data_IF_006714018959
#
_entry.id   IF_006714018959
#
_cell.length_a   1.000
_cell.length_b   1.000
_cell.length_c   1.000
_cell.angle_alpha   90.00
_cell.angle_beta   90.00
_cell.angle_gamma   90.00
#
_symmetry.space_group_name_H-M   'P 1'
#
loop_
_entity.id
_entity.type
_entity.pdbx_description
1 polymer ?
#
# COMPACT_ATOMS: atom_id res chain seq x y z
N UNK A 1 19.58 56.94 21.24
CA UNK A 1 19.65 55.15 21.24
C UNK A 1 18.27 54.53 21.60
N UNK A 2 17.52 55.32 21.72
CA UNK A 2 16.03 54.64 22.60
C UNK A 2 15.02 54.07 21.70
N UNK A 3 15.36 54.39 20.12
CA UNK A 3 14.76 54.23 19.08
C UNK A 3 14.86 53.18 18.19
N UNK A 4 15.94 52.09 18.63
CA UNK A 4 16.23 50.75 17.81
C UNK A 4 16.49 49.64 18.02
N UNK A 5 15.62 49.51 19.62
CA UNK A 5 15.56 48.68 20.53
C UNK A 5 14.06 48.09 20.23
N UNK A 6 12.91 48.98 19.88
CA UNK A 6 11.65 49.22 19.98
C UNK A 6 11.53 48.08 18.37
N UNK A 7 12.02 48.44 17.38
CA UNK A 7 12.04 48.01 16.21
C UNK A 7 12.57 46.56 15.73
N UNK A 8 13.40 45.92 17.14
CA UNK A 8 13.41 44.29 17.12
C UNK A 8 12.96 43.78 17.33
N UNK A 9 12.34 44.13 18.21
CA UNK A 9 10.93 43.44 19.31
C UNK A 9 9.86 43.28 18.52
N UNK A 10 9.63 44.03 17.41
CA UNK A 10 8.36 43.99 16.68
C UNK A 10 8.32 43.40 15.49
N UNK A 11 9.45 43.06 15.36
CA UNK A 11 10.06 42.20 13.80
C UNK A 11 9.89 40.76 14.87
N UNK A 12 10.28 40.43 15.62
CA UNK A 12 11.07 39.22 16.77
C UNK A 12 8.73 38.71 16.69
N UNK A 13 8.02 39.65 17.46
CA UNK A 13 6.84 39.30 17.46
C UNK A 13 6.19 39.25 15.82
N UNK A 14 6.32 39.72 15.05
CA UNK A 14 5.95 39.43 13.57
C UNK A 14 6.37 38.10 13.04
N UNK A 15 7.86 37.87 13.30
CA UNK A 15 8.01 36.31 12.92
C UNK A 15 7.34 35.09 13.99
N UNK A 16 7.16 35.08 15.30
CA UNK A 16 6.55 34.53 15.98
C UNK A 16 5.31 34.15 15.50
N UNK A 17 4.55 35.07 15.22
CA UNK A 17 2.95 35.06 14.25
C UNK A 17 2.65 34.33 13.21
N UNK A 18 3.53 34.66 12.44
CA UNK A 18 3.93 33.63 10.92
C UNK A 18 4.09 32.18 11.63
N UNK A 19 4.88 32.13 12.54
CA UNK A 19 5.31 30.65 12.65
C UNK A 19 4.01 30.08 13.04
N UNK A 20 3.09 30.97 14.41
CA UNK A 20 2.05 29.99 14.60
C UNK A 20 0.83 29.59 13.84
N UNK A 21 0.85 30.25 12.65
CA UNK A 21 -0.78 30.59 12.08
C UNK A 21 0.09 28.87 10.59
N UNK A 22 1.14 28.92 10.35
CA UNK A 22 1.84 27.82 9.41
C UNK A 22 1.43 26.19 10.29
N UNK A 23 1.67 26.23 11.46
CA UNK A 23 1.17 24.93 11.87
C UNK A 23 -0.26 24.42 12.15
N UNK A 24 -1.23 25.74 11.94
CA UNK A 24 -2.52 25.25 12.14
C UNK A 24 -3.37 24.63 10.55
N UNK A 25 -2.76 25.27 9.54
CA UNK A 25 -2.90 24.82 8.11
C UNK A 25 -2.29 23.01 7.48
N UNK A 26 -1.69 22.78 8.54
CA UNK A 26 -0.74 21.19 7.90
C UNK A 26 -1.99 20.05 8.50
N UNK A 27 -2.80 20.55 9.72
CA UNK A 27 -3.37 19.42 10.63
C UNK A 27 -4.80 19.16 10.18
N UNK A 28 -5.13 19.80 8.86
CA UNK A 28 -6.79 19.95 8.59
C UNK A 28 -7.17 18.64 7.34
N UNK A 29 -5.81 17.91 6.41
CA UNK A 29 -6.05 17.43 5.41
C UNK A 29 -6.34 15.85 5.69
N UNK A 30 -5.90 15.43 6.80
CA UNK A 30 -6.40 14.15 7.09
C UNK A 30 -7.28 13.15 8.21
N UNK A 31 -8.19 14.33 8.08
CA UNK A 31 -9.50 14.22 8.73
C UNK A 31 -10.80 13.59 8.13
N UNK A 32 -10.60 13.95 6.82
CA UNK A 32 -12.27 13.93 6.19
C UNK A 32 -12.34 12.37 5.21
N UNK A 33 -11.17 11.64 5.70
CA UNK A 33 -11.54 10.10 4.69
C UNK A 33 -11.79 9.02 5.45
N UNK A 34 -11.72 9.11 7.16
CA UNK A 34 -12.10 8.17 7.73
C UNK A 34 -13.68 7.87 8.33
N UNK A 35 -14.03 9.17 8.47
CA UNK A 35 -16.07 9.30 8.64
C UNK A 35 -17.04 8.70 8.26
N UNK A 36 -16.62 8.20 7.11
CA UNK A 36 -17.71 6.81 6.29
C UNK A 36 -18.47 6.10 7.04
N UNK A 37 -17.92 5.44 8.11
CA UNK A 37 -18.97 4.53 8.89
C UNK A 37 -19.33 5.04 10.35
N UNK A 38 -20.76 5.83 10.69
CA UNK A 38 -20.50 5.88 11.78
C UNK A 38 -20.98 5.29 13.18
N UNK A 39 -20.72 4.31 12.76
CA UNK A 39 -21.42 3.17 14.21
C UNK A 39 -20.37 2.27 14.12
N UNK A 40 -19.26 2.23 13.90
CA UNK A 40 -17.87 1.08 13.74
C UNK A 40 -16.78 1.49 14.61
N UNK A 41 -16.18 0.89 15.36
CA UNK A 41 -14.84 1.33 15.82
C UNK A 41 -13.70 1.44 14.63
N UNK A 42 -13.02 2.19 14.48
CA UNK A 42 -11.63 2.07 13.97
C UNK A 42 -10.37 1.37 14.20
N UNK A 43 -10.08 0.72 13.63
CA UNK A 43 -8.99 -0.29 13.75
C UNK A 43 -7.54 0.08 14.40
N UNK A 44 -7.26 -0.19 15.46
CA UNK A 44 -5.97 0.14 15.72
C UNK A 44 -4.59 -0.25 14.69
N UNK A 45 -3.92 0.88 15.14
CA UNK A 45 -2.78 1.13 13.90
C UNK A 45 -1.74 0.12 14.53
N UNK A 46 -1.36 -1.18 13.77
CA UNK A 46 -0.39 -2.45 14.24
C UNK A 46 0.91 -1.90 13.61
N UNK A 47 2.02 -2.69 14.31
CA UNK A 47 3.31 -2.20 13.88
C UNK A 47 3.95 -3.32 12.86
N UNK A 48 2.97 -3.51 11.25
CA UNK A 48 3.21 -4.70 10.39
C UNK A 48 4.84 -4.23 10.01
N UNK A 49 5.63 -5.56 10.01
CA UNK A 49 6.61 -5.50 9.26
C UNK A 49 6.93 -5.33 7.95
N UNK A 50 5.62 -6.09 7.26
CA UNK A 50 6.13 -5.72 5.85
C UNK A 50 5.48 -3.85 5.44
N UNK A 51 5.08 -3.20 6.18
CA UNK A 51 4.98 -1.86 5.90
C UNK A 51 5.87 -0.82 5.56
N UNK A 52 7.30 -1.78 6.53
CA UNK A 52 8.10 -0.96 6.63
C UNK A 52 8.97 -0.97 5.16
N UNK A 53 9.25 0.00 4.68
CA UNK A 53 10.44 0.09 3.68
C UNK A 53 11.72 -0.37 3.24
N UNK A 54 12.19 -1.09 4.44
CA UNK A 54 12.77 -1.71 4.09
C UNK A 54 12.62 -3.75 4.04
N UNK A 55 11.92 -3.62 4.90
CA UNK A 55 11.34 -5.21 5.36
C UNK A 55 10.59 -6.04 3.97
N UNK A 56 10.64 -7.27 3.62
CA UNK A 56 9.36 -7.95 2.90
C UNK A 56 8.91 -9.02 3.97
N UNK A 57 7.79 -9.74 3.41
CA UNK A 57 7.47 -10.40 3.78
C UNK A 57 8.08 -11.80 4.82
N UNK A 58 7.50 -12.21 5.90
CA UNK A 58 8.00 -12.77 6.82
C UNK A 58 7.11 -14.32 6.24
N UNK A 59 8.10 -15.17 5.55
CA UNK A 59 7.77 -16.19 4.62
C UNK A 59 7.23 -17.22 5.79
N UNK A 60 7.35 -17.34 7.43
CA UNK A 60 6.89 -18.49 7.86
C UNK A 60 5.71 -18.14 8.08
N UNK A 61 5.59 -16.84 8.83
CA UNK A 61 3.80 -16.10 8.98
C UNK A 61 3.38 -16.61 7.52
N UNK A 62 3.71 -16.22 6.50
CA UNK A 62 2.77 -16.81 5.51
C UNK A 62 2.45 -18.18 5.65
N UNK A 63 3.54 -19.45 5.74
CA UNK A 63 3.30 -20.86 5.79
C UNK A 63 2.22 -20.81 6.82
N UNK A 64 2.08 -20.68 8.23
CA UNK A 64 1.29 -20.37 9.05
C UNK A 64 0.19 -19.93 8.39
N UNK A 65 -0.30 -18.75 8.19
CA UNK A 65 -1.46 -17.57 7.87
C UNK A 65 -1.70 -18.91 6.73
N UNK A 66 -1.32 -19.64 5.86
CA UNK A 66 -1.71 -20.19 4.55
C UNK A 66 -2.68 -21.51 5.45
N UNK A 67 -1.96 -21.93 6.47
CA UNK A 67 -2.33 -23.02 6.91
C UNK A 67 -3.97 -22.92 7.51
N UNK A 68 -3.55 -21.62 8.83
CA UNK A 68 -5.10 -20.88 8.95
C UNK A 68 -6.08 -20.84 8.36
N UNK A 69 -5.62 -20.37 6.74
CA UNK A 69 -6.69 -20.64 5.84
C UNK A 69 -7.13 -21.98 4.98
N UNK A 70 -6.66 -22.74 4.69
CA UNK A 70 -6.99 -23.79 5.39
C UNK A 70 -7.88 -24.73 5.77
N UNK A 71 -7.36 -24.54 6.83
CA UNK A 71 -8.05 -25.51 8.12
C UNK A 71 -9.29 -24.44 8.37
N UNK A 72 -9.70 -23.40 8.16
CA UNK A 72 -10.56 -22.05 9.30
C UNK A 72 -10.94 -21.40 7.78
N UNK A 73 -10.65 -20.91 7.07
CA UNK A 73 -11.33 -20.23 6.32
C UNK A 73 -11.55 -20.55 4.70
N UNK A 74 -11.02 -21.38 4.48
CA UNK A 74 -11.48 -22.01 3.14
C UNK A 74 -12.95 -22.90 3.41
N UNK A 75 -13.39 -23.23 4.07
CA UNK A 75 -14.57 -23.98 3.91
C UNK A 75 -15.77 -22.71 3.83
N UNK A 76 -15.80 -21.68 4.30
CA UNK A 76 -16.76 -21.02 3.51
C UNK A 76 -16.50 -19.56 2.25
N UNK A 77 -14.92 -19.56 2.59
CA UNK A 77 -14.36 -18.15 1.55
C UNK A 77 -12.96 -18.54 0.86
N UNK A 78 -13.97 -18.19 -0.53
CA UNK A 78 -12.95 -18.35 -1.99
C UNK A 78 -11.82 -17.60 -2.05
N UNK A 79 -11.13 -18.31 -2.91
CA UNK A 79 -9.26 -17.52 -2.79
C UNK A 79 -9.19 -17.67 -4.71
N UNK A 80 -10.11 -17.35 -5.37
CA UNK A 80 -10.21 -17.29 -6.74
C UNK A 80 -9.11 -16.65 -7.50
N UNK A 81 -8.20 -15.49 -6.81
CA UNK A 81 -6.86 -15.26 -7.56
C UNK A 81 -5.48 -15.98 -7.32
N UNK A 82 -5.48 -17.04 -6.58
CA UNK A 82 -4.67 -17.58 -6.45
C UNK A 82 -4.32 -18.83 -6.78
N UNK A 83 -3.07 -19.14 -7.83
CA UNK A 83 -2.92 -20.72 -8.19
C UNK A 83 -2.33 -21.46 -7.52
N UNK A 84 -2.03 -22.59 -7.05
CA UNK A 84 -0.93 -23.25 -6.77
C UNK A 84 0.43 -23.08 -7.13
N UNK A 85 0.70 -22.59 -7.78
CA UNK A 85 2.31 -21.89 -8.52
C UNK A 85 2.47 -21.10 -8.02
N UNK A 86 1.58 -20.25 -6.98
CA UNK A 86 1.79 -18.90 -6.49
C UNK A 86 2.40 -19.12 -5.59
N UNK A 87 2.28 -20.36 -4.53
CA UNK A 87 2.78 -20.59 -3.35
C UNK A 87 3.99 -20.73 -3.64
N UNK A 88 4.95 -21.26 -4.67
CA UNK A 88 6.23 -21.78 -4.95
C UNK A 88 7.39 -20.68 -4.92
N UNK A 89 8.51 -21.03 -4.14
CA UNK A 89 9.11 -20.31 -4.11
C UNK A 89 9.12 -19.00 -2.95
N UNK A 90 7.62 -18.56 -2.27
CA UNK A 90 7.59 -17.98 -1.64
C UNK A 90 7.44 -18.85 0.07
N UNK A 91 6.70 -19.42 0.15
CA UNK A 91 6.76 -20.71 1.48
C UNK A 91 6.40 -22.00 0.92
N UNK A 92 6.53 -22.23 0.01
CA UNK A 92 6.25 -23.72 -0.26
C UNK A 92 7.31 -24.36 -1.23
N UNK A 93 7.34 -24.99 -1.38
CA UNK A 93 8.48 -25.93 -2.69
C UNK A 93 7.70 -26.28 -4.00
N UNK A 94 8.42 -26.68 -5.02
CA UNK A 94 7.91 -27.33 -5.62
C UNK A 94 6.71 -28.80 -5.93
N UNK A 95 7.33 -29.74 -5.01
CA UNK A 95 7.08 -30.62 -4.54
C UNK A 95 5.96 -30.38 -3.33
N UNK A 96 6.09 -29.75 -2.74
CA UNK A 96 4.94 -29.45 -1.75
C UNK A 96 3.47 -28.77 -2.24
N UNK A 97 3.74 -28.01 -3.08
CA UNK A 97 2.79 -27.31 -3.99
C UNK A 97 2.21 -28.37 -4.60
N UNK A 98 2.67 -29.16 -5.67
CA UNK A 98 2.86 -30.17 -6.75
C UNK A 98 1.68 -31.43 -5.83
N UNK A 99 2.24 -31.94 -4.66
CA UNK A 99 1.62 -32.65 -3.62
C UNK A 99 0.05 -31.95 -3.37
N UNK A 100 0.17 -31.30 -2.90
CA UNK A 100 -1.02 -29.88 -2.14
C UNK A 100 -2.22 -29.84 -3.28
N UNK A 101 -1.73 -29.84 -4.30
CA UNK A 101 -2.70 -29.45 -5.53
C UNK A 101 -3.47 -31.19 -5.80
N UNK A 102 -2.47 -31.76 -6.26
CA UNK A 102 -3.50 -33.54 -6.34
C UNK A 102 -3.77 -33.97 -4.95
N UNK A 103 -4.14 -33.31 -4.13
CA UNK A 103 -5.23 -33.95 -3.05
C UNK A 103 -6.46 -33.23 -3.65
N UNK A 104 -6.63 -32.12 -4.68
CA UNK A 104 -8.16 -31.69 -5.11
C UNK A 104 -8.32 -32.19 -6.61
N UNK A 105 -9.65 -32.65 -6.41
CA UNK A 105 -9.99 -32.78 -7.94
C UNK A 105 -10.53 -31.56 -8.75
N UNK A 106 -10.28 -32.02 -9.97
CA UNK A 106 -10.69 -30.69 -10.99
C UNK A 106 -11.12 -31.29 -12.26
N UNK A 107 -12.27 -30.52 -12.69
CA UNK A 107 -12.93 -31.46 -14.09
C UNK A 107 -12.00 -31.15 -15.16
N UNK A 108 -12.50 -31.94 -15.81
CA UNK A 108 -11.53 -31.67 -17.54
C UNK A 108 -12.67 -30.82 -18.17
N UNK A 109 -11.60 -30.14 -19.72
CA UNK A 109 -12.72 -29.99 -20.48
C UNK A 109 -13.80 -31.34 -20.95
N UNK A 110 -14.87 -30.90 -21.58
CA UNK A 110 -15.35 -32.30 -21.88
C UNK A 110 -14.91 -32.83 -23.11
N UNK A 111 -14.66 -34.48 -22.77
CA UNK A 111 -13.90 -35.36 -24.52
C UNK A 111 -15.21 -35.01 -24.90
N UNK A 112 -14.91 -35.79 -26.48
CA UNK A 112 -15.87 -35.68 -27.76
C UNK A 112 -17.19 -36.24 -27.41
N UNK A 113 -17.31 -37.13 -26.37
CA UNK A 113 -18.94 -37.69 -26.13
C UNK A 113 -19.45 -36.81 -25.12
N UNK A 114 -18.21 -35.39 -24.95
CA UNK A 114 -19.29 -34.79 -23.64
C UNK A 114 -19.44 -34.79 -22.17
N UNK A 115 -18.58 -36.04 -22.21
CA UNK A 115 -18.72 -36.05 -20.69
C UNK A 115 -17.32 -35.65 -20.33
N UNK A 116 -17.62 -35.00 -18.59
CA UNK A 116 -16.59 -34.26 -17.77
C UNK A 116 -16.23 -35.51 -17.04
N UNK A 117 -14.61 -35.42 -16.67
CA UNK A 117 -13.82 -36.37 -16.17
C UNK A 117 -12.82 -35.27 -14.91
N UNK A 118 -12.98 -36.71 -14.16
CA UNK A 118 -11.97 -35.67 -12.83
C UNK A 118 -10.60 -36.31 -13.02
N UNK A 119 -10.11 -35.23 -12.65
CA UNK A 119 -8.36 -35.06 -12.24
C UNK A 119 -7.72 -34.33 -11.21
N UNK A 120 -6.73 -35.16 -10.89
CA UNK A 120 -5.84 -34.22 -9.88
C UNK A 120 -5.80 -33.30 -10.15
N UNK A 121 -5.50 -32.42 -9.41
CA UNK A 121 -4.71 -30.94 -9.54
C UNK A 121 -3.66 -31.03 -9.96
N UNK A 122 -3.14 -29.62 -10.49
CA UNK A 122 -1.82 -29.24 -11.50
C UNK A 122 -1.22 -27.49 -10.45
N UNK A 123 -0.04 -27.24 -11.09
CA UNK A 123 0.12 -26.35 -10.36
C UNK A 123 -0.39 -25.28 -11.24
N UNK A 124 -0.97 -25.57 -12.11
CA UNK A 124 -1.77 -23.70 -12.87
C UNK A 124 -2.94 -23.84 -12.46
N UNK A 125 -3.71 -25.22 -11.93
CA UNK A 125 -5.00 -24.82 -10.86
C UNK A 125 -4.75 -23.71 -10.20
N UNK A 126 -6.28 -23.09 -9.49
CA UNK A 126 -6.62 -22.31 -8.75
C UNK A 126 -6.67 -23.09 -7.64
N UNK A 127 -6.85 -22.29 -6.20
CA UNK A 127 -7.59 -22.93 -4.97
C UNK A 127 -8.89 -23.05 -5.00
N UNK A 128 -9.32 -24.27 -4.91
CA UNK A 128 -10.74 -24.58 -4.91
C UNK A 128 -11.84 -23.43 -4.29
N UNK A 129 -12.58 -23.42 -5.13
CA UNK A 129 -13.97 -22.64 -4.00
C UNK A 129 -14.96 -23.65 -3.46
N UNK A 130 -15.63 -22.81 -2.20
CA UNK A 130 -15.80 -23.87 -1.38
C UNK A 130 -17.73 -24.20 -2.01
N UNK A 131 -17.71 -22.95 -2.32
CA UNK A 131 -19.17 -23.34 -3.49
C UNK A 131 -19.30 -23.16 -4.90
N UNK A 132 -20.09 -23.75 -5.52
CA UNK A 132 -19.85 -23.78 -7.10
C UNK A 132 -20.71 -22.16 -7.53
N UNK A 133 -21.42 -21.84 -6.83
CA UNK A 133 -22.01 -20.58 -7.37
C UNK A 133 -22.43 -19.40 -6.12
N UNK A 134 -22.76 -18.15 -6.35
CA UNK A 134 -23.17 -17.37 -4.92
C UNK A 134 -24.27 -17.93 -4.34
N UNK A 135 -25.31 -17.95 -5.44
CA UNK A 135 -26.66 -18.57 -4.73
C UNK A 135 -26.02 -20.19 -3.76
N UNK A 136 -25.57 -21.23 -4.26
CA UNK A 136 -24.87 -22.23 -3.18
C UNK A 136 -24.81 -21.64 -2.19
N UNK A 137 -23.53 -20.19 -2.37
CA UNK A 137 -23.00 -20.04 -1.21
C UNK A 137 -24.09 -19.16 0.03
N UNK A 138 -25.20 -18.61 -0.95
CA UNK A 138 -26.17 -17.83 0.25
C UNK A 138 -26.91 -18.87 0.82
N UNK A 139 -27.38 -19.92 0.35
CA UNK A 139 -28.36 -20.85 0.77
C UNK A 139 -27.71 -21.53 1.98
N UNK A 140 -25.98 -21.89 1.99
CA UNK A 140 -25.07 -22.55 2.79
C UNK A 140 -25.40 -21.59 3.98
N UNK A 141 -25.40 -20.35 3.88
CA UNK A 141 -24.77 -19.35 4.87
C UNK A 141 -25.90 -18.06 5.34
N UNK A 142 -27.35 -18.80 5.21
CA UNK A 142 -28.34 -17.65 5.62
C UNK A 142 -28.56 -16.56 5.08
N UNK A 143 -28.40 -16.34 3.55
CA UNK A 143 -28.17 -15.59 2.67
C UNK A 143 -26.87 -15.06 2.82
N UNK A 144 -25.63 -14.56 3.27
CA UNK A 144 -25.02 -14.22 4.01
C UNK A 144 -23.87 -15.16 2.22
N UNK A 145 -22.98 -13.93 2.01
CA UNK A 145 -22.38 -14.15 0.62
C UNK A 145 -20.51 -13.73 1.34
N UNK A 146 -19.45 -15.11 1.61
CA UNK A 146 -18.78 -14.84 1.69
C UNK A 146 -17.96 -13.81 0.77
N UNK A 147 -17.44 -13.07 1.00
CA UNK A 147 -16.83 -12.50 0.25
C UNK A 147 -15.40 -13.40 -0.53
N UNK A 148 -14.84 -13.25 -1.58
CA UNK A 148 -13.52 -13.44 -1.84
C UNK A 148 -12.40 -13.06 -1.30
N UNK A 149 -11.70 -13.98 -0.93
CA UNK A 149 -10.23 -13.32 0.21
C UNK A 149 -9.08 -12.90 -0.37
N UNK A 150 -8.93 -12.88 -1.89
CA UNK A 150 -7.77 -12.73 -2.48
C UNK A 150 -7.28 -11.09 -2.61
N UNK A 151 -7.69 -10.45 -2.52
CA UNK A 151 -7.86 -9.00 -2.72
C UNK A 151 -8.74 -8.48 -1.19
N UNK A 152 -9.15 -9.22 0.07
CA UNK A 152 -9.67 -8.66 0.62
C UNK A 152 -9.09 -7.27 1.60
N UNK A 153 -7.58 -7.40 1.65
CA UNK A 153 -6.70 -6.78 2.68
C UNK A 153 -6.95 -5.13 1.50
N UNK A 154 -6.81 -5.02 0.30
CA UNK A 154 -7.03 -3.87 -0.28
C UNK A 154 -8.64 -3.48 -0.40
N UNK A 155 -9.16 -4.15 -0.65
CA UNK A 155 -10.33 -4.06 -0.75
C UNK A 155 -11.45 -3.61 0.88
N UNK A 156 -10.99 -3.26 2.25
CA UNK A 156 -11.49 -2.66 3.14
C UNK A 156 -10.52 -1.82 3.61
N UNK A 157 -11.14 -0.47 3.99
CA UNK A 157 -10.60 0.49 4.71
C UNK A 157 -9.89 0.47 6.04
N UNK A 158 -8.85 0.70 6.21
CA UNK A 158 -7.93 -0.25 7.31
C UNK A 158 -6.76 -0.70 6.90
N UNK A 159 -7.04 -1.82 6.25
CA UNK A 159 -6.23 -3.00 5.19
C UNK A 159 -6.14 -3.98 6.56
N UNK A 160 -4.73 -4.31 6.47
CA UNK A 160 -4.35 -5.49 7.75
C UNK A 160 -5.07 -5.30 8.96
N UNK A 161 -4.94 -3.45 9.61
CA UNK A 161 -5.07 -3.51 10.97
C UNK A 161 -6.67 -3.39 10.78
N UNK A 162 -7.59 -3.23 9.44
CA UNK A 162 -8.94 -3.78 10.12
C UNK A 162 -9.86 -5.09 10.48
N UNK A 163 -8.55 -6.31 8.98
CA UNK A 163 -8.67 -7.21 9.30
C UNK A 163 -8.34 -7.85 10.79
N UNK A 164 -7.37 -7.66 10.82
CA UNK A 164 -7.23 -7.92 12.43
C UNK A 164 -7.77 -7.95 13.28
N UNK A 165 -8.41 -6.67 13.62
CA UNK A 165 -8.89 -6.27 14.24
C UNK A 165 -10.79 -7.01 14.38
N UNK A 166 -11.00 -7.01 13.32
CA UNK A 166 -12.02 -7.69 12.94
C UNK A 166 -12.27 -9.35 13.68
N UNK A 167 -11.29 -10.13 12.89
CA UNK A 167 -10.68 -11.44 13.52
C UNK A 167 -11.05 -11.61 15.34
N UNK A 168 -9.91 -10.43 15.90
CA UNK A 168 -10.10 -10.32 17.19
C UNK A 168 -10.81 -10.10 18.07
N UNK A 169 -11.64 -9.48 17.18
CA UNK A 169 -12.96 -8.07 18.34
C UNK A 169 -14.24 -8.84 18.49
N UNK A 170 -14.23 -9.90 18.17
CA UNK A 170 -15.18 -10.64 18.89
C UNK A 170 -15.89 -10.35 20.22
N UNK A 171 -16.41 -9.86 21.13
CA UNK A 171 -16.25 -9.76 22.50
C UNK A 171 -17.47 -11.38 22.78
N UNK A 172 -17.22 -11.47 23.93
CA UNK A 172 -18.06 -13.06 24.56
C UNK A 172 -19.22 -13.19 24.42
N UNK A 173 -19.73 -11.61 25.08
CA UNK A 173 -21.18 -11.21 25.29
C UNK A 173 -21.22 -9.52 24.41
N UNK A 174 -22.44 -9.28 23.63
CA UNK A 174 -22.28 -8.16 23.66
C UNK A 174 -22.66 -7.13 24.46
N UNK A 175 -22.18 -5.72 24.42
CA UNK A 175 -22.02 -4.99 25.51
C UNK A 175 -23.54 -4.30 25.65
N UNK A 176 -23.88 -3.92 27.23
CA UNK A 176 -24.95 -3.86 27.37
C UNK A 176 -25.64 -2.56 26.50
N UNK A 177 -27.16 -2.94 25.84
CA UNK A 177 -27.72 -1.55 24.98
C UNK A 177 -27.35 -1.70 23.19
N UNK A 178 -26.52 -2.82 23.13
CA UNK A 178 -26.28 -3.16 21.64
C UNK A 178 -27.26 -4.41 21.02
N UNK A 179 -27.49 -3.65 19.88
CA UNK A 179 -29.24 -4.26 19.16
C UNK A 179 -28.36 -4.72 18.28
N UNK A 180 -28.46 -6.35 17.62
CA UNK A 180 -27.91 -6.93 16.50
C UNK A 180 -29.11 -7.44 16.32
N UNK A 181 -29.31 -7.52 14.90
CA UNK A 181 -30.70 -8.35 14.15
C UNK A 181 -30.39 -9.83 14.19
N UNK A 182 -31.17 -10.81 14.90
CA UNK A 182 -31.59 -12.21 14.60
C UNK A 182 -30.43 -12.88 13.54
N UNK A 183 -29.29 -13.60 14.01
CA UNK A 183 -28.77 -14.48 12.77
C UNK A 183 -27.80 -13.69 12.89
N UNK A 184 -27.10 -12.44 13.16
CA UNK A 184 -25.84 -12.05 12.86
C UNK A 184 -24.78 -11.88 14.63
N UNK A 185 -23.76 -11.59 14.37
CA UNK A 185 -23.12 -11.63 15.72
C UNK A 185 -22.29 -10.42 15.31
N UNK A 186 -22.60 -9.90 16.98
CA UNK A 186 -21.56 -8.57 17.46
C UNK A 186 -20.29 -8.46 17.35
N UNK A 187 -19.96 -7.31 16.46
CA UNK A 187 -18.63 -7.36 16.02
C UNK A 187 -18.33 -5.71 15.86
N UNK A 188 -17.64 -4.76 16.79
CA UNK A 188 -17.46 -3.25 17.08
C UNK A 188 -16.74 -2.47 15.84
N UNK A 189 -15.82 -3.67 15.14
CA UNK A 189 -15.20 -2.92 13.77
C UNK A 189 -16.12 -3.24 12.63
N UNK A 190 -16.89 -3.95 12.58
CA UNK A 190 -17.76 -4.68 10.96
C UNK A 190 -18.76 -2.89 11.36
N UNK A 191 -18.92 -2.24 10.17
CA UNK A 191 -19.78 -1.41 9.58
C UNK A 191 -21.52 -1.71 10.11
N UNK A 192 -22.05 -1.28 10.79
CA UNK A 192 -23.19 -1.26 12.03
C UNK A 192 -23.45 -2.46 12.63
N UNK A 193 -22.27 -2.92 13.44
CA UNK A 193 -21.63 -3.95 14.25
C UNK A 193 -22.71 -4.91 14.57
N UNK A 194 -23.34 -5.40 13.60
CA UNK A 194 -23.94 -7.22 12.98
C UNK A 194 -23.32 -7.47 11.36
N UNK A 195 -22.27 -8.83 12.34
CA UNK A 195 -22.00 -9.42 10.54
C UNK A 195 -22.42 -10.81 11.34
N UNK A 196 -22.71 -11.22 9.60
CA UNK A 196 -22.71 -12.72 9.71
C UNK A 196 -21.88 -13.56 10.37
N UNK A 197 -20.78 -13.34 9.98
CA UNK A 197 -19.30 -14.11 10.14
C UNK A 197 -19.48 -14.55 11.76
N UNK A 198 -19.36 -15.54 12.38
CA UNK A 198 -19.13 -15.75 13.54
C UNK A 198 -17.77 -15.59 14.07
N UNK A 199 -17.36 -15.78 15.29
CA UNK A 199 -16.24 -15.71 15.72
C UNK A 199 -15.55 -17.19 15.25
N UNK A 200 -14.63 -17.41 14.40
CA UNK A 200 -13.54 -18.19 13.94
C UNK A 200 -12.42 -18.73 14.90
N UNK A 201 -11.88 -17.53 15.39
CA UNK A 201 -10.40 -18.22 16.27
C UNK A 201 -10.56 -18.14 17.33
N UNK A 202 -9.98 -19.19 17.86
CA UNK A 202 -10.20 -19.97 19.61
C UNK A 202 -8.50 -20.12 19.62
N UNK A 203 -8.58 -19.64 20.53
CA UNK A 203 -6.61 -20.55 21.12
C UNK A 203 -6.45 -21.75 21.02
N UNK A 204 -5.46 -22.68 20.01
CA UNK A 204 -5.36 -23.68 20.22
C UNK A 204 -6.31 -24.66 18.64
N UNK A 205 -6.97 -23.85 18.14
CA UNK A 205 -7.78 -24.23 16.99
C UNK A 205 -6.79 -25.26 15.64
N UNK A 206 -5.73 -24.62 15.73
CA UNK A 206 -4.53 -24.84 14.51
C UNK A 206 -3.60 -25.55 15.57
N UNK A 207 -3.09 -26.34 14.69
CA UNK A 207 -1.77 -27.40 15.16
C UNK A 207 -0.68 -26.73 14.49
N UNK A 208 -0.09 -25.43 14.61
CA UNK A 208 1.09 -25.09 13.36
C UNK A 208 2.50 -26.22 13.36
N UNK A 209 2.83 -26.55 12.34
CA UNK A 209 3.84 -27.58 12.05
C UNK A 209 5.15 -27.25 12.53
N UNK A 210 4.96 -25.99 12.62
CA UNK A 210 6.63 -25.31 13.57
C UNK A 210 6.25 -25.04 14.84
N UNK A 211 5.20 -25.79 15.11
CA UNK A 211 5.06 -25.81 16.74
C UNK A 211 4.68 -24.49 17.42
N UNK A 212 5.02 -23.42 16.70
CA UNK A 212 4.31 -22.17 17.29
C UNK A 212 2.75 -22.50 17.74
N UNK A 213 2.35 -21.49 18.89
CA UNK A 213 1.41 -21.50 19.37
C UNK A 213 0.59 -20.62 18.58
N UNK A 214 -0.43 -21.51 18.97
CA UNK A 214 -1.66 -21.05 17.88
C UNK A 214 -2.71 -20.39 18.87
N UNK A 215 -2.28 -18.81 19.36
CA UNK A 215 -2.97 -17.94 19.90
C UNK A 215 -4.10 -17.65 18.91
N UNK A 216 -5.25 -16.76 19.17
CA UNK A 216 -6.31 -16.25 18.71
C UNK A 216 -5.30 -15.12 17.69
N UNK A 217 -4.40 -14.14 18.65
CA UNK A 217 -3.65 -13.31 18.15
C UNK A 217 -2.68 -13.71 17.08
N UNK A 218 -1.79 -14.58 17.55
CA UNK A 218 -1.19 -15.12 16.46
C UNK A 218 -1.81 -15.78 15.08
N UNK A 219 -2.44 -16.49 14.98
CA UNK A 219 -3.34 -17.11 13.92
C UNK A 219 -4.30 -15.84 13.12
N UNK A 220 -4.71 -14.72 13.77
CA UNK A 220 -5.39 -13.41 13.31
C UNK A 220 -3.86 -12.70 12.43
N UNK A 221 -2.94 -12.54 13.10
CA UNK A 221 -1.62 -12.10 12.60
C UNK A 221 -1.13 -12.88 11.66
N UNK A 222 -0.65 -13.89 11.58
CA UNK A 222 -0.29 -15.25 10.42
C UNK A 222 -1.47 -15.22 8.88
N UNK A 223 -2.57 -15.03 9.21
CA UNK A 223 -3.41 -15.03 8.39
C UNK A 223 -3.67 -13.55 7.52
N UNK A 224 -3.65 -12.26 8.19
CA UNK A 224 -3.48 -11.43 7.82
C UNK A 224 -2.30 -11.09 7.19
N UNK A 225 -1.20 -11.16 7.34
CA UNK A 225 0.16 -11.60 6.47
C UNK A 225 -0.30 -11.88 5.30
N UNK A 226 -0.50 -13.48 5.66
CA UNK A 226 -1.18 -14.28 4.41
C UNK A 226 -2.29 -13.52 3.15
N UNK A 227 -3.19 -12.79 3.42
CA UNK A 227 -4.05 -12.22 3.11
C UNK A 227 -3.50 -10.95 2.44
N UNK A 228 -2.37 -10.39 3.23
CA UNK A 228 -1.56 -9.13 2.74
C UNK A 228 -0.91 -9.72 1.13
N UNK A 229 -0.08 -10.77 1.15
CA UNK A 229 0.29 -11.38 0.29
C UNK A 229 0.12 -11.88 -0.75
N UNK A 230 -1.39 -12.64 -0.67
CA UNK A 230 -2.22 -12.21 -1.70
C UNK A 230 -3.02 -11.30 -2.42
N UNK A 231 -2.68 -10.20 -1.99
CA UNK A 231 -3.14 -9.25 -2.35
C UNK A 231 -2.16 -8.66 -2.67
N UNK A 232 -0.48 -8.51 -2.79
CA UNK A 232 0.47 -7.72 -3.12
C UNK A 232 1.45 -8.91 -3.25
N UNK A 233 1.43 -9.80 -4.16
CA UNK A 233 2.33 -11.30 -4.28
C UNK A 233 3.33 -10.88 -4.58
N UNK A 234 3.93 -9.41 -5.24
CA UNK A 234 4.72 -8.99 -5.99
C UNK A 234 5.66 -8.19 -4.87
N UNK A 235 5.14 -7.70 -4.24
CA UNK A 235 5.97 -6.41 -2.65
C UNK A 235 7.26 -6.83 -2.74
N UNK A 236 7.49 -8.31 -2.29
CA UNK A 236 9.28 -7.76 -2.01
C UNK A 236 9.79 -8.00 -3.29
N UNK A 237 9.85 -8.76 -4.44
CA UNK A 237 10.11 -7.95 -5.51
C UNK A 237 10.10 -6.68 -6.19
N UNK A 238 8.92 -5.90 -5.40
CA UNK A 238 8.93 -4.56 -5.94
C UNK A 238 10.23 -3.76 -4.66
N UNK A 239 9.88 -3.83 -3.85
CA UNK A 239 10.30 -3.27 -2.80
C UNK A 239 12.32 -3.44 -3.16
N UNK A 240 12.69 -4.97 -3.35
CA UNK A 240 14.13 -5.11 -4.19
C UNK A 240 14.54 -4.55 -5.11
N UNK A 241 13.55 -4.42 -5.94
CA UNK A 241 13.57 -4.11 -7.07
C UNK A 241 13.91 -2.03 -7.18
N UNK A 242 13.03 -1.72 -6.31
CA UNK A 242 12.37 -0.28 -5.82
C UNK A 242 14.25 0.06 -6.06
N UNK A 243 15.06 -0.38 -4.79
CA UNK A 243 16.29 0.30 -4.42
C UNK A 243 17.06 0.05 -5.71
N UNK A 244 17.16 -0.55 -6.42
CA UNK A 244 18.01 -0.30 -7.32
C UNK A 244 17.88 0.51 -8.00
N UNK A 245 16.20 0.53 -8.59
CA UNK A 245 15.80 1.75 -9.27
C UNK A 245 16.48 2.88 -8.51
N UNK A 246 16.49 3.09 -7.32
CA UNK A 246 16.89 4.44 -6.73
C UNK A 246 17.92 4.32 -6.81
N UNK A 247 18.96 3.56 -6.75
CA UNK A 247 20.01 4.19 -6.49
C UNK A 247 20.48 4.23 -8.15
N UNK A 248 20.29 3.41 -9.14
CA UNK A 248 20.68 4.25 -10.43
C UNK A 248 19.88 5.33 -11.18
N UNK A 249 18.64 5.71 -10.29
CA UNK A 249 17.91 7.34 -10.56
C UNK A 249 18.86 8.22 -10.14
N UNK A 250 19.54 7.85 -9.01
CA UNK A 250 19.89 9.10 -7.88
C UNK A 250 21.16 9.05 -8.33
N UNK A 251 22.19 8.13 -9.01
CA UNK A 251 23.41 8.21 -9.91
C UNK A 251 23.35 9.10 -11.01
N UNK A 252 22.30 8.74 -11.58
CA UNK A 252 21.89 9.71 -12.51
C UNK A 252 21.18 11.14 -12.62
N UNK A 253 20.92 11.28 -11.50
CA UNK A 253 20.37 12.77 -11.03
C UNK A 253 21.30 13.75 -10.50
N UNK A 254 22.44 12.78 -10.14
CA UNK A 254 23.81 13.58 -9.20
C UNK A 254 24.79 14.15 -10.46
N UNK A 255 24.63 13.08 -11.35
CA UNK A 255 25.24 13.45 -12.58
C UNK A 255 24.61 14.30 -13.61
N UNK A 256 23.60 14.68 -13.23
CA UNK A 256 22.63 15.66 -14.25
C UNK A 256 22.75 16.97 -13.65
N UNK A 257 22.72 17.05 -12.48
CA UNK A 257 23.05 18.37 -11.17
C UNK A 257 24.57 18.32 -11.70
N UNK A 258 25.75 17.75 -11.48
CA UNK A 258 26.79 17.88 -11.78
C UNK A 258 27.08 18.27 -13.40
N UNK A 259 26.22 18.05 -14.29
CA UNK A 259 26.56 18.51 -16.16
C UNK A 259 26.06 19.68 -15.82
N UNK A 260 24.63 19.90 -15.15
CA UNK A 260 23.74 20.96 -15.17
C UNK A 260 24.60 22.33 -14.52
N UNK A 261 25.06 22.21 -13.76
CA UNK A 261 25.87 23.45 -12.89
C UNK A 261 27.29 23.35 -13.57
N UNK A 262 28.17 22.06 -13.74
CA UNK A 262 29.06 22.80 -14.61
C UNK A 262 28.86 23.53 -15.80
N UNK A 263 27.65 23.38 -16.71
CA UNK A 263 27.62 24.37 -18.21
C UNK A 263 27.45 25.33 -17.95
N UNK A 264 26.24 25.98 -16.48
CA UNK A 264 25.74 27.02 -16.19
C UNK A 264 26.63 28.03 -15.37
N UNK A 265 27.88 27.14 -14.97
CA UNK A 265 28.80 27.89 -13.84
C UNK A 265 29.57 28.49 -14.74
N UNK A 266 29.70 29.15 -16.51
CA UNK A 266 30.43 29.99 -17.44
C UNK A 266 29.44 31.14 -17.24
N UNK A 267 28.37 30.96 -17.55
CA UNK A 267 27.26 32.21 -17.75
C UNK A 267 26.91 32.88 -16.76
N UNK A 268 26.77 32.09 -15.45
CA UNK A 268 26.17 32.69 -14.32
C UNK A 268 27.85 33.52 -13.97
N UNK A 269 28.75 32.79 -13.47
CA UNK A 269 29.66 33.70 -13.20
C UNK A 269 30.70 34.74 -14.51
N UNK A 270 29.99 34.83 -15.49
CA UNK A 270 30.36 35.56 -16.26
C UNK A 270 30.44 37.27 -16.01
N UNK A 271 31.30 37.86 -16.14
CA UNK A 271 31.32 39.67 -15.48
C UNK A 271 31.02 40.27 -16.94
N UNK A 272 29.76 41.18 -16.60
CA UNK A 272 29.81 41.77 -17.69
C UNK A 272 29.78 43.02 -17.69
N UNK A 273 31.00 43.96 -18.44
CA UNK A 273 31.95 45.03 -17.80
C UNK A 273 31.08 46.30 -18.89
N UNK A 274 30.06 47.27 -18.63
CA UNK A 274 29.87 47.86 -19.64
C UNK A 274 31.02 48.95 -20.25
N UNK A 275 31.45 49.07 -21.29
CA UNK A 275 32.39 50.06 -21.77
C UNK A 275 31.88 51.20 -22.69
N UNK A 276 31.19 51.52 -21.95
CA UNK A 276 30.87 53.25 -22.52
C UNK A 276 31.92 53.54 -23.92
N UNK A 277 31.15 53.92 -25.12
CA UNK A 277 32.08 54.29 -25.94
C UNK A 277 33.18 55.57 -25.70
N UNK A 278 34.78 55.60 -25.77
CA UNK A 278 35.48 56.53 -25.88
C UNK A 278 35.70 57.68 -26.85
N UNK A 279 35.26 57.18 -28.08
CA UNK A 279 35.24 58.29 -28.67
C UNK A 279 33.65 59.42 -28.79
N UNK A 280 33.80 60.29 -29.12
CA UNK A 280 32.66 61.10 -29.64
C UNK A 280 32.43 60.51 -30.76
N UNK A 281 31.17 59.86 -30.79
CA UNK A 281 30.65 59.71 -32.32
C UNK A 281 30.63 61.10 -32.78
N UNK A 282 31.73 61.10 -33.83
CA UNK A 282 31.02 61.99 -35.18
C UNK A 282 29.88 61.72 -35.73
N UNK A 283 29.00 62.66 -35.15
CA UNK A 283 27.74 62.40 -35.77
C UNK A 283 27.98 62.69 -37.63
N UNK A 284 27.98 62.02 -38.35
CA UNK A 284 27.65 61.91 -39.64
C UNK A 284 26.19 62.25 -40.12
N UNK A 285 25.91 63.16 -40.48
CA UNK A 285 24.98 63.72 -40.99
C UNK A 285 23.70 62.88 -41.68
N UNK A 286 24.39 62.37 -42.53
CA UNK A 286 24.09 61.63 -43.82
C UNK A 286 23.79 59.86 -43.04
N UNK A 287 24.38 59.51 -42.15
CA UNK A 287 23.91 58.61 -41.95
C UNK A 287 22.66 57.93 -40.80
N UNK A 288 21.81 57.60 -41.33
CA UNK A 288 20.66 57.49 -40.32
C UNK A 288 20.56 56.34 -38.78
N UNK A 289 21.72 55.64 -38.85
CA UNK A 289 21.85 54.91 -37.77
C UNK A 289 22.97 55.02 -36.86
N UNK A 290 23.31 55.15 -35.58
CA UNK A 290 24.26 54.70 -34.69
C UNK A 290 24.63 53.36 -34.72
N UNK A 291 25.83 53.53 -35.15
CA UNK A 291 26.85 52.48 -34.75
C UNK A 291 27.17 52.10 -33.52
N UNK A 292 26.51 51.06 -32.79
CA UNK A 292 27.43 50.79 -31.39
C UNK A 292 28.27 49.42 -31.39
N UNK A 293 29.59 49.69 -31.12
CA UNK A 293 31.00 48.71 -31.21
C UNK A 293 30.80 48.33 -29.21
N UNK A 294 30.22 47.33 -29.01
CA UNK A 294 30.53 46.20 -27.83
C UNK A 294 31.81 45.18 -28.16
N UNK A 295 32.70 45.60 -27.14
CA UNK A 295 33.99 44.04 -27.66
C UNK A 295 33.93 44.21 -29.08
N UNK A 296 34.30 45.54 -29.21
CA UNK A 296 34.69 45.07 -30.57
C UNK A 296 34.25 45.02 -31.68
N UNK A 297 33.29 44.12 -31.42
CA UNK A 297 31.79 43.82 -32.65
C UNK A 297 31.12 44.71 -32.78
N UNK A 298 30.71 44.97 -34.25
CA UNK A 298 29.55 45.83 -34.39
C UNK A 298 28.51 44.98 -34.41
N UNK A 299 27.24 45.80 -33.70
CA UNK A 299 25.94 45.53 -33.66
C UNK A 299 24.95 46.55 -34.08
N UNK A 300 24.47 46.30 -35.74
CA UNK A 300 23.30 47.37 -36.13
C UNK A 300 21.88 47.43 -35.21
N UNK A 301 21.75 48.35 -34.73
CA UNK A 301 20.05 48.35 -33.94
C UNK A 301 19.24 48.59 -35.45
#
# INVERSE_FOLDING_TARGET
MLARSSLRSARLAAAARNTATRQSTVRNHSRNTADHWPNSLHATKYPWEHEKLYKTFDHQSLRRGFQVYQEVCASCHSMKRIAYRNLVGNFMTVDEAKALAEENEFDTEPNDEGEIEKRPGKLSDYLPSPYKNDEAARAANNGALXPDLSLIVKARHGGCNYIFSLLTGYPEEPPAGAVVQEGLNFNPYFPGTGIAMARVLYDGLVEYDDKTXATTSQMAKDVVEFLNWTAEPEMDDRKKMGWKVMAVAGTLFALSVWVKRYKWTVVKTRKLVYNPPTTKAVRNPSSPRAEVKIDGKEYLK
#
